data_IF_888883551501
#
_entry.id   IF_888883551501
#
_cell.length_a   1.000
_cell.length_b   1.000
_cell.length_c   1.000
_cell.angle_alpha   90.00
_cell.angle_beta   90.00
_cell.angle_gamma   90.00
#
_symmetry.space_group_name_H-M   'P 1'
#
loop_
_entity.id
_entity.type
_entity.pdbx_description
1 polymer ?
#
# COMPACT_ATOMS: atom_id res chain seq x y z
N UNK A 1 -13.55 7.56 -24.05
CA UNK A 1 -13.80 8.07 -22.20
C UNK A 1 -13.43 7.16 -21.45
N UNK A 2 -14.50 6.03 -21.19
CA UNK A 2 -14.05 4.66 -20.69
C UNK A 2 -12.41 4.59 -19.91
N UNK A 3 -11.60 4.29 -21.34
CA UNK A 3 -9.98 3.75 -20.89
C UNK A 3 -9.10 5.29 -20.27
N UNK A 4 -9.56 6.43 -20.76
CA UNK A 4 -9.28 7.47 -19.23
C UNK A 4 -9.87 7.73 -18.02
N UNK A 5 -11.25 7.28 -17.55
CA UNK A 5 -11.39 7.37 -16.63
C UNK A 5 -11.04 5.93 -15.32
N UNK A 6 -10.67 4.69 -16.27
CA UNK A 6 -10.35 3.58 -15.25
C UNK A 6 -8.54 3.62 -15.11
N UNK A 7 -8.13 4.44 -16.51
CA UNK A 7 -7.02 4.65 -15.98
C UNK A 7 -6.54 5.72 -15.17
N UNK A 8 -7.65 7.11 -15.19
CA UNK A 8 -7.30 8.07 -13.76
C UNK A 8 -7.55 7.46 -12.70
N UNK A 9 -8.58 6.76 -12.37
CA UNK A 9 -8.36 5.81 -11.39
C UNK A 9 -7.50 4.95 -10.72
N UNK A 10 -7.52 4.51 -11.62
CA UNK A 10 -6.23 3.08 -11.40
C UNK A 10 -5.04 3.89 -10.92
N UNK A 11 -4.82 5.22 -11.44
CA UNK A 11 -3.27 6.02 -11.30
C UNK A 11 -3.99 6.74 -9.53
N UNK A 12 -5.05 7.24 -9.17
CA UNK A 12 -4.98 7.55 -8.33
C UNK A 12 -4.89 6.73 -7.36
N UNK A 13 -5.65 4.82 -7.16
CA UNK A 13 -5.57 4.42 -6.20
C UNK A 13 -3.97 3.58 -5.65
N UNK A 14 -2.78 3.50 -7.09
CA UNK A 14 -1.38 3.73 -7.03
C UNK A 14 -0.82 4.66 -6.33
N UNK A 15 -1.13 5.74 -6.42
CA UNK A 15 -0.36 7.12 -5.63
C UNK A 15 -1.09 7.25 -4.52
N UNK A 16 -2.42 6.89 -3.76
CA UNK A 16 -2.78 6.38 -2.87
C UNK A 16 -2.28 5.38 -1.75
N UNK A 17 -2.10 4.48 -2.70
CA UNK A 17 -1.08 3.15 -1.71
C UNK A 17 0.25 3.92 -1.84
N UNK A 18 0.77 4.06 -2.56
CA UNK A 18 2.58 4.73 -2.88
C UNK A 18 2.45 5.84 -1.44
N UNK A 19 1.88 6.75 -1.34
CA UNK A 19 1.74 7.71 -0.21
C UNK A 19 1.51 6.83 1.25
N UNK A 20 0.41 5.94 1.32
CA UNK A 20 -0.16 5.83 2.28
C UNK A 20 1.22 4.37 2.99
N UNK A 21 2.18 3.55 2.03
CA UNK A 21 3.20 2.75 2.26
C UNK A 21 4.74 4.00 2.68
N UNK A 22 4.59 5.10 1.73
CA UNK A 22 5.33 6.15 1.96
C UNK A 22 5.56 6.26 3.39
N UNK A 23 4.69 6.66 3.80
CA UNK A 23 4.15 7.76 5.40
C UNK A 23 4.59 6.13 6.10
N UNK A 24 4.09 5.12 6.32
CA UNK A 24 4.55 4.15 6.92
C UNK A 24 6.05 4.14 7.08
N UNK A 25 6.67 4.06 5.93
CA UNK A 25 8.25 3.63 6.00
C UNK A 25 8.74 4.54 6.18
N UNK A 26 8.64 6.02 6.28
CA UNK A 26 8.99 6.52 6.88
C UNK A 26 9.36 7.31 8.04
N UNK A 27 7.56 7.41 8.68
CA UNK A 27 7.49 6.98 10.18
C UNK A 27 8.08 6.27 10.80
N UNK A 28 8.00 5.18 10.82
CA UNK A 28 8.85 3.70 11.42
C UNK A 28 10.28 4.32 11.46
N UNK A 29 10.71 4.32 9.90
CA UNK A 29 12.71 4.54 10.06
C UNK A 29 12.96 5.50 11.04
N UNK A 30 11.96 6.80 10.88
CA UNK A 30 12.18 7.88 11.41
C UNK A 30 11.74 8.27 12.94
N UNK A 31 10.84 7.55 13.57
CA UNK A 31 10.17 7.67 14.73
C UNK A 31 9.85 6.74 15.52
N UNK A 32 10.04 5.18 14.87
CA UNK A 32 9.65 4.51 15.26
C UNK A 32 10.50 3.21 15.25
N UNK A 33 12.25 3.27 15.15
CA UNK A 33 13.09 2.27 14.62
C UNK A 33 12.98 0.71 14.60
N UNK A 34 12.82 0.62 15.80
CA UNK A 34 11.71 -0.81 16.22
C UNK A 34 10.87 -1.51 15.76
N UNK A 35 9.43 -0.80 15.17
CA UNK A 35 8.79 -1.08 14.16
C UNK A 35 9.14 -1.48 12.63
N UNK A 36 10.14 -0.42 12.52
CA UNK A 36 10.70 -0.56 11.32
C UNK A 36 11.94 -1.80 10.39
N UNK A 37 12.71 -2.17 11.88
CA UNK A 37 13.36 -3.50 12.05
C UNK A 37 12.29 -4.40 11.94
N UNK A 38 11.12 -4.59 12.54
CA UNK A 38 10.41 -5.47 13.12
C UNK A 38 9.75 -5.81 11.76
N UNK A 39 9.88 -4.94 11.17
CA UNK A 39 8.63 -5.10 9.26
C UNK A 39 9.48 -5.57 8.51
N UNK A 40 11.29 -5.79 8.63
CA UNK A 40 11.73 -6.53 8.19
C UNK A 40 12.42 -5.51 6.67
N UNK A 41 12.66 -4.47 8.04
CA UNK A 41 13.06 -3.21 6.88
C UNK A 41 12.69 -2.71 5.57
N UNK A 42 11.12 -2.59 5.67
CA UNK A 42 10.64 -2.15 4.18
C UNK A 42 11.33 -1.05 3.47
N UNK A 43 11.37 -0.83 2.62
CA UNK A 43 11.76 0.29 1.47
C UNK A 43 11.02 0.54 0.35
N UNK A 44 10.69 2.00 -0.25
CA UNK A 44 10.25 2.42 -1.40
C UNK A 44 10.18 1.30 -2.88
N UNK A 45 11.81 1.60 -2.57
CA UNK A 45 12.15 0.46 -4.05
C UNK A 45 11.73 -1.09 -4.00
N UNK A 46 11.54 -1.83 -2.29
CA UNK A 46 11.13 -2.94 -2.21
C UNK A 46 9.56 -2.98 -2.20
N UNK A 47 8.80 -1.86 -2.14
CA UNK A 47 7.53 -1.70 -2.68
C UNK A 47 6.80 -1.27 -3.59
N UNK A 48 7.61 -1.07 -4.84
CA UNK A 48 7.59 -0.47 -5.30
C UNK A 48 6.32 -0.96 -6.44
N UNK A 49 6.12 -1.68 -6.78
CA UNK A 49 4.59 -2.36 -6.94
C UNK A 49 3.79 -3.18 -6.41
N UNK A 50 2.98 -3.10 -6.74
CA UNK A 50 1.58 -4.41 -5.65
C UNK A 50 1.72 -5.55 -5.31
N UNK A 51 2.76 -6.06 -6.33
CA UNK A 51 3.34 -7.54 -5.48
C UNK A 51 4.12 -7.65 -4.55
N UNK A 52 5.31 -6.86 -4.81
CA UNK A 52 6.58 -6.30 -3.77
C UNK A 52 6.02 -5.01 -2.55
N UNK A 53 4.44 -4.97 -2.72
CA UNK A 53 4.20 -4.79 -1.51
C UNK A 53 3.59 -5.32 -0.55
N UNK A 54 3.08 -6.48 -0.86
CA UNK A 54 2.51 -7.67 -0.26
C UNK A 54 3.27 -7.74 1.23
N UNK A 55 4.38 -8.37 1.35
CA UNK A 55 5.02 -8.25 2.80
C UNK A 55 4.49 -7.20 3.91
N UNK A 56 4.59 -6.20 3.60
CA UNK A 56 4.32 -4.91 4.43
C UNK A 56 3.17 -5.11 4.28
N UNK A 57 1.46 -5.37 3.64
CA UNK A 57 -0.02 -5.22 3.66
C UNK A 57 -0.01 -6.21 4.50
N UNK A 58 0.50 -7.79 4.33
CA UNK A 58 0.26 -8.97 5.10
C UNK A 58 0.77 -8.35 6.58
N UNK A 59 1.83 -7.95 6.73
CA UNK A 59 2.35 -7.27 8.11
C UNK A 59 1.43 -6.55 8.79
N UNK A 60 0.77 -5.68 8.13
CA UNK A 60 -0.11 -4.52 8.98
C UNK A 60 -1.38 -5.25 8.96
N UNK A 61 -1.93 -6.45 7.83
CA UNK A 61 -2.84 -7.10 8.15
C UNK A 61 -2.97 -8.07 9.52
N UNK A 62 -2.21 -9.07 9.33
CA UNK A 62 -2.23 -9.77 10.52
C UNK A 62 -1.77 -9.37 11.61
N UNK A 63 -1.75 -8.03 11.45
CA UNK A 63 -0.84 -6.88 13.05
C UNK A 63 -0.10 -7.34 13.61
N UNK A 64 0.83 -8.28 13.13
CA UNK A 64 2.33 -8.35 13.63
C UNK A 64 3.33 -7.29 14.25
N UNK A 65 2.36 -6.25 13.91
CA UNK A 65 3.20 -4.93 14.57
C UNK A 65 2.72 -4.93 16.18
N UNK A 66 1.60 -5.58 16.10
CA UNK A 66 1.06 -5.98 18.01
C UNK A 66 2.34 -6.26 18.83
N UNK A 67 3.00 -6.88 18.50
CA UNK A 67 4.10 -8.05 19.32
C UNK A 67 5.42 -6.93 19.72
N UNK A 68 5.25 -5.87 19.01
CA UNK A 68 6.39 -4.84 19.35
C UNK A 68 6.13 -3.95 20.77
N UNK A 69 7.11 -3.99 21.27
CA UNK A 69 7.03 -3.46 22.69
C UNK A 69 6.95 -2.03 23.30
N UNK A 70 7.11 -1.19 21.91
CA UNK A 70 7.01 0.06 21.53
C UNK A 70 5.40 0.51 21.74
N UNK A 71 4.66 0.74 22.61
CA UNK A 71 3.37 0.93 22.44
C UNK A 71 3.29 2.30 21.15
N UNK A 72 3.98 3.10 21.20
CA UNK A 72 3.96 4.87 20.46
C UNK A 72 3.95 3.74 19.07
N UNK A 73 4.86 2.90 19.06
CA UNK A 73 4.68 2.23 17.61
C UNK A 73 3.70 1.89 17.01
N UNK A 74 2.97 1.22 18.35
CA UNK A 74 2.22 -0.09 17.85
C UNK A 74 0.66 0.53 17.31
N UNK A 75 0.80 1.97 18.23
CA UNK A 75 -0.41 3.38 17.98
C UNK A 75 -0.53 3.63 16.54
N UNK A 76 1.30 3.78 16.12
CA UNK A 76 1.39 4.77 15.11
C UNK A 76 1.07 3.50 13.80
N UNK A 77 1.09 2.09 14.18
CA UNK A 77 0.93 1.35 13.00
C UNK A 77 -0.19 1.01 12.67
N UNK A 78 -1.14 0.73 13.78
CA UNK A 78 -2.71 0.70 14.31
C UNK A 78 -3.48 1.91 13.05
N UNK A 79 -3.01 3.24 13.46
CA UNK A 79 -3.61 4.09 12.71
C UNK A 79 -3.40 4.64 11.10
N UNK A 80 -2.02 3.42 10.70
CA UNK A 80 -1.54 3.57 9.35
C UNK A 80 -2.48 2.44 8.69
N UNK A 81 -2.73 1.03 9.64
CA UNK A 81 -3.47 0.17 8.87
C UNK A 81 -4.08 0.40 8.05
N UNK A 82 -5.34 1.03 8.40
CA UNK A 82 -6.55 0.87 8.08
C UNK A 82 -6.47 1.24 6.45
N UNK A 83 -5.31 2.74 6.53
CA UNK A 83 -5.44 3.85 4.91
C UNK A 83 -4.28 3.07 4.19
N UNK A 84 -3.68 2.40 4.56
CA UNK A 84 -2.25 1.58 3.84
C UNK A 84 -2.76 -0.02 3.09
N UNK A 85 -4.08 -0.53 4.31
CA UNK A 85 -4.38 -1.85 3.72
C UNK A 85 -5.82 -1.62 2.54
N UNK A 86 -6.50 -0.14 2.92
CA UNK A 86 -7.34 -0.08 1.90
C UNK A 86 -6.98 0.25 0.44
N UNK A 87 -6.04 1.27 0.73
CA UNK A 87 -5.16 1.73 -0.61
C UNK A 87 -4.93 0.54 -1.57
N UNK A 88 -4.14 -0.40 -0.84
CA UNK A 88 -3.69 -1.18 -1.80
C UNK A 88 -4.64 -2.65 -1.92
N UNK A 89 -5.71 -2.35 -1.45
CA UNK A 89 -7.07 -3.77 -2.41
C UNK A 89 -7.57 -2.97 -3.02
N UNK A 90 -7.94 -1.19 -2.91
CA UNK A 90 -8.15 -0.37 -4.24
C UNK A 90 -7.26 -0.32 -5.39
N UNK A 91 -6.31 -0.46 -5.42
CA UNK A 91 -5.30 -0.73 -5.98
C UNK A 91 -5.30 -2.01 -7.23
N UNK A 92 -5.78 -3.28 -6.13
CA UNK A 92 -5.65 -4.26 -6.58
C UNK A 92 -7.16 -4.26 -7.53
N UNK A 93 -8.33 -4.03 -6.66
CA UNK A 93 -9.68 -3.89 -7.40
C UNK A 93 -9.73 -2.60 -8.74
N UNK A 94 -9.02 -1.68 -9.05
CA UNK A 94 -8.83 -1.17 -10.11
C UNK A 94 -8.09 -1.52 -11.33
N UNK A 95 -7.72 -2.62 -11.35
CA UNK A 95 -6.93 -3.28 -11.91
C UNK A 95 -8.08 -4.38 -13.45
N UNK A 96 -8.91 -4.70 -12.30
CA UNK A 96 -10.39 -5.11 -13.35
C UNK A 96 -10.63 -4.12 -14.26
N UNK A 97 -11.66 -2.90 -13.71
CA UNK A 97 -12.02 -2.13 -14.98
C UNK A 97 -11.06 -1.52 -15.43
N UNK A 98 -9.67 -1.77 -15.40
CA UNK A 98 -8.60 -1.22 -16.33
C UNK A 98 -8.63 -2.61 -17.42
N UNK A 99 -8.50 -3.22 -17.08
CA UNK A 99 -8.40 -4.56 -18.12
C UNK A 99 -9.17 -4.58 -18.63
N UNK A 100 -10.83 -4.62 -18.49
CA UNK A 100 -12.03 -4.66 -19.42
C UNK A 100 -11.97 -3.35 -20.34
N UNK A 101 -11.69 -2.11 -19.65
CA UNK A 101 -11.36 -0.72 -20.73
C UNK A 101 -10.18 -1.41 -21.67
N UNK A 102 -9.37 -1.93 -21.57
CA UNK A 102 -8.06 -1.90 -22.49
C UNK A 102 -9.06 -3.15 -23.49
N UNK A 103 -9.23 -4.21 -23.05
CA UNK A 103 -10.06 -5.35 -24.06
C UNK A 103 -10.69 -4.81 -24.81
N UNK A 104 -11.79 -3.76 -24.21
CA UNK A 104 -12.90 -3.34 -25.15
C UNK A 104 -12.27 -2.39 -25.77
N UNK A 105 -11.15 -1.48 -25.97
CA UNK A 105 -10.87 -0.30 -26.66
C UNK A 105 -10.02 -0.79 -27.99
N UNK A 106 -10.82 -0.34 -28.91
CA UNK A 106 -10.90 -0.75 -30.38
C UNK A 106 -9.04 -0.91 -30.83
N UNK A 107 -8.77 -1.98 -31.33
CA UNK A 107 -7.10 -2.74 -31.99
C UNK A 107 -7.31 -2.02 -33.16
N UNK A 108 -7.35 -0.50 -33.13
CA UNK A 108 -7.09 -0.23 -34.52
C UNK A 108 -5.59 -0.43 -35.55
#
# INVERSE_FOLDING_TARGET
MLLILTASIFFLCLIAESITSWIFIKGSKKRHPVLWEHAEHPTLMGNGDLMSAYPLIRYLWTRSYSEVPDRGAVAFAEKLRLPTTLSYAAAWLSIIPMLIALYTFPQN
#
